data_IF_242352095335
#
_entry.id   IF_242352095335
#
_cell.length_a   1.000
_cell.length_b   1.000
_cell.length_c   1.000
_cell.angle_alpha   90.00
_cell.angle_beta   90.00
_cell.angle_gamma   90.00
#
_symmetry.space_group_name_H-M   'P 1'
#
loop_
_entity.id
_entity.type
_entity.pdbx_description
1 polymer ?
#
# COMPACT_ATOMS: atom_id res chain seq x y z
N UNK A 1 11.78 0.85 14.26
CA UNK A 1 11.19 0.61 12.82
C UNK A 1 10.35 1.36 12.89
N UNK A 2 9.29 1.34 11.38
CA UNK A 2 8.05 1.96 10.71
C UNK A 2 6.91 1.44 10.74
N UNK A 3 5.76 1.72 11.29
CA UNK A 3 4.31 1.16 11.16
C UNK A 3 3.72 0.96 10.09
N UNK A 4 4.27 1.34 8.88
CA UNK A 4 4.19 1.53 7.26
C UNK A 4 4.94 2.18 6.41
N UNK A 5 4.96 1.90 5.08
CA UNK A 5 5.59 2.78 3.95
C UNK A 5 5.73 3.81 4.14
N UNK A 6 5.06 5.28 4.76
CA UNK A 6 4.77 5.93 4.72
C UNK A 6 5.96 6.99 5.85
N UNK A 7 6.27 5.78 6.78
CA UNK A 7 7.36 5.87 7.77
C UNK A 7 8.93 5.95 7.34
N UNK A 8 8.74 4.96 6.36
CA UNK A 8 10.38 4.44 5.80
C UNK A 8 10.24 5.87 4.11
N UNK A 9 9.45 6.63 4.05
CA UNK A 9 10.21 7.39 2.69
C UNK A 9 10.72 8.01 2.67
N UNK A 10 11.72 8.32 3.78
CA UNK A 10 13.10 9.04 4.01
C UNK A 10 14.40 8.35 3.64
N UNK A 11 13.53 6.73 3.62
CA UNK A 11 14.64 6.04 2.82
C UNK A 11 15.03 6.19 1.18
N UNK A 12 13.88 6.19 0.90
CA UNK A 12 13.23 6.71 -0.71
C UNK A 12 13.90 8.16 -0.85
N UNK A 13 13.71 8.83 0.06
CA UNK A 13 14.41 10.15 -0.64
C UNK A 13 15.88 10.30 -0.55
N UNK A 14 16.48 9.85 0.30
CA UNK A 14 17.85 9.57 0.82
C UNK A 14 18.60 8.81 -0.69
N UNK A 15 17.97 8.05 -1.01
CA UNK A 15 18.27 7.03 -2.16
C UNK A 15 18.17 7.60 -3.44
N UNK A 16 17.12 8.83 -3.48
CA UNK A 16 16.57 9.14 -5.21
C UNK A 16 17.58 10.65 -4.81
N UNK A 17 17.63 11.15 -3.90
CA UNK A 17 18.85 12.46 -3.36
C UNK A 17 17.53 13.66 -3.68
N UNK A 18 16.30 13.41 -3.19
CA UNK A 18 15.65 14.43 -3.57
C UNK A 18 14.54 14.37 -2.22
N UNK A 19 14.42 15.53 -1.75
CA UNK A 19 13.18 16.03 -1.06
C UNK A 19 12.15 15.11 -0.72
N UNK A 20 11.88 14.88 0.66
CA UNK A 20 10.43 13.97 1.17
C UNK A 20 9.19 14.06 0.59
N UNK A 21 8.79 15.09 0.47
CA UNK A 21 7.70 15.53 -0.45
C UNK A 21 7.51 15.21 -1.47
N UNK A 22 8.95 15.78 -2.43
CA UNK A 22 8.89 15.54 -4.54
C UNK A 22 9.11 13.52 -4.60
N UNK A 23 9.33 13.35 -3.38
CA UNK A 23 9.30 11.52 -3.98
C UNK A 23 8.35 11.15 -3.32
N UNK A 24 7.60 11.22 -2.54
CA UNK A 24 5.84 11.04 -2.18
C UNK A 24 4.73 11.85 -3.29
N UNK A 25 5.53 12.33 -3.84
CA UNK A 25 4.40 13.40 -5.01
C UNK A 25 4.53 12.51 -6.10
N UNK A 26 6.08 11.97 -6.33
CA UNK A 26 6.55 10.77 -7.68
C UNK A 26 5.65 9.84 -8.14
N UNK A 27 5.99 9.21 -6.54
CA UNK A 27 5.53 7.96 -6.48
C UNK A 27 4.09 7.64 -5.82
N UNK A 28 3.91 8.59 -5.00
CA UNK A 28 2.36 8.33 -4.68
C UNK A 28 0.97 9.19 -5.63
N UNK A 29 2.27 10.06 -6.60
CA UNK A 29 1.12 10.68 -7.33
C UNK A 29 -0.18 11.66 -6.64
N UNK A 30 0.47 12.00 -5.28
CA UNK A 30 -0.76 12.70 -4.94
C UNK A 30 -1.07 14.29 -5.25
N UNK A 31 -0.23 14.47 -6.53
CA UNK A 31 0.53 15.82 -7.19
C UNK A 31 0.06 15.85 -8.96
N UNK A 32 -0.46 14.64 -9.41
CA UNK A 32 -0.45 13.86 -10.58
C UNK A 32 -1.81 14.32 -11.36
N UNK A 33 -2.40 14.74 -11.86
CA UNK A 33 -3.36 14.79 -13.41
C UNK A 33 -3.04 13.30 -14.20
N UNK A 34 -1.49 13.29 -13.49
CA UNK A 34 -1.37 12.16 -14.92
C UNK A 34 -1.98 10.76 -14.14
N UNK A 35 -1.33 9.77 -15.31
CA UNK A 35 -1.63 8.58 -14.88
C UNK A 35 -0.80 7.78 -13.74
N UNK A 36 -0.38 7.89 -12.84
CA UNK A 36 0.63 6.93 -11.75
C UNK A 36 0.62 5.79 -11.60
N UNK A 37 1.35 5.00 -11.89
CA UNK A 37 1.33 3.38 -12.54
C UNK A 37 1.07 2.77 -10.91
N UNK A 38 1.36 3.62 -9.82
CA UNK A 38 1.42 2.79 -8.27
C UNK A 38 0.22 3.13 -8.32
N UNK A 39 -0.60 3.88 -8.92
CA UNK A 39 -2.68 3.64 -8.79
C UNK A 39 -2.74 1.99 -9.12
N UNK A 40 -1.95 1.75 -10.56
CA UNK A 40 -2.22 0.66 -11.24
C UNK A 40 -2.16 -0.70 -10.27
N UNK A 41 -0.74 -0.46 -9.64
CA UNK A 41 -0.15 -1.62 -9.08
C UNK A 41 -1.05 -1.61 -7.32
N UNK A 42 -1.80 -0.45 -7.33
CA UNK A 42 -2.43 -0.82 -5.94
C UNK A 42 -3.62 -1.29 -6.14
N UNK A 43 -4.32 -1.26 -7.66
CA UNK A 43 -4.99 -2.11 -8.04
C UNK A 43 -5.02 -3.39 -8.41
N UNK A 44 -3.96 -3.75 -8.75
CA UNK A 44 -3.39 -5.11 -9.07
C UNK A 44 -3.53 -5.11 -10.42
N UNK A 45 -3.69 -4.58 -11.63
CA UNK A 45 -3.49 -3.95 -12.99
C UNK A 45 -2.09 -4.86 -13.16
N UNK A 46 -1.09 -3.91 -12.37
CA UNK A 46 0.09 -4.84 -12.73
C UNK A 46 1.03 -4.90 -11.49
N UNK A 47 2.44 -5.79 -11.85
CA UNK A 47 3.26 -5.92 -10.60
C UNK A 47 4.23 -4.51 -10.39
N UNK A 48 4.88 -4.76 -9.42
CA UNK A 48 6.26 -4.02 -9.33
C UNK A 48 7.53 -4.75 -10.56
N UNK A 49 7.27 -4.11 -11.77
CA UNK A 49 8.32 -5.43 -12.84
C UNK A 49 8.73 -4.16 -13.65
N UNK A 50 9.96 -5.06 -15.02
CA UNK A 50 10.14 -3.84 -15.77
C UNK A 50 9.15 -2.84 -16.22
N UNK A 51 8.50 -2.90 -16.72
CA UNK A 51 6.76 -1.92 -17.47
C UNK A 51 6.40 -0.94 -16.62
N UNK A 52 6.68 -1.10 -15.07
CA UNK A 52 5.86 -0.56 -13.98
C UNK A 52 7.14 0.53 -13.97
N UNK A 53 8.47 0.10 -13.40
CA UNK A 53 9.95 0.67 -13.58
C UNK A 53 9.90 1.77 -14.73
N UNK A 54 9.26 1.19 -16.15
CA UNK A 54 9.81 2.64 -17.34
C UNK A 54 8.49 3.34 -17.00
N UNK A 55 7.89 3.27 -16.77
CA UNK A 55 6.61 4.15 -16.89
C UNK A 55 6.59 5.10 -15.24
N UNK A 56 7.40 4.75 -14.17
CA UNK A 56 8.07 5.49 -13.21
C UNK A 56 9.05 6.25 -13.88
N UNK A 57 9.76 5.71 -14.06
CA UNK A 57 11.14 6.70 -14.86
C UNK A 57 10.56 7.61 -15.87
N UNK A 58 9.02 7.88 -16.82
CA UNK A 58 8.39 8.52 -16.96
C UNK A 58 8.26 9.80 -16.36
N UNK A 59 7.70 9.63 -15.00
CA UNK A 59 7.46 10.39 -14.16
C UNK A 59 9.05 11.35 -13.77
N UNK A 60 9.94 10.66 -13.10
CA UNK A 60 11.29 11.09 -12.58
C UNK A 60 11.86 12.00 -13.66
N UNK A 61 11.93 11.88 -15.21
CA UNK A 61 12.61 12.53 -15.83
C UNK A 61 12.21 13.40 -16.06
N UNK A 62 11.04 14.17 -15.53
CA UNK A 62 10.57 15.01 -15.64
C UNK A 62 11.59 16.30 -14.35
N UNK A 63 12.22 15.54 -13.65
CA UNK A 63 12.44 16.04 -12.19
C UNK A 63 14.23 15.89 -12.70
N UNK A 64 14.62 15.48 -13.94
CA UNK A 64 16.43 15.18 -14.06
C UNK A 64 16.54 14.00 -12.86
N UNK A 65 15.73 12.97 -12.35
CA UNK A 65 15.87 12.17 -11.34
C UNK A 65 15.99 10.52 -12.35
N UNK A 66 16.79 9.50 -11.59
CA UNK A 66 16.72 8.01 -12.21
C UNK A 66 15.65 7.46 -11.05
N UNK A 67 15.00 6.64 -11.74
CA UNK A 67 14.27 5.62 -10.99
C UNK A 67 14.73 4.23 -10.69
N UNK A 68 14.80 3.71 -9.26
CA UNK A 68 15.71 2.79 -9.53
C UNK A 68 14.34 1.82 -8.55
N UNK A 69 14.49 1.11 -9.84
CA UNK A 69 13.33 -0.33 -9.27
C UNK A 69 13.33 -1.20 -8.66
N UNK A 70 15.04 -1.72 -8.58
CA UNK A 70 15.32 -2.49 -7.83
C UNK A 70 15.29 -2.34 -6.26
N UNK A 71 15.58 -1.21 -6.07
CA UNK A 71 15.32 -0.32 -5.07
C UNK A 71 14.40 -0.23 -4.19
N UNK A 72 13.46 0.58 -4.96
CA UNK A 72 11.89 0.70 -4.79
C UNK A 72 11.45 -1.10 -4.17
N UNK A 73 11.64 -1.56 -5.33
CA UNK A 73 10.62 -3.17 -5.18
C UNK A 73 11.13 -3.56 -3.66
N UNK A 74 12.35 -3.51 -2.99
CA UNK A 74 13.13 -3.71 -1.97
C UNK A 74 12.86 -3.77 -1.01
N UNK A 75 11.93 -2.15 -1.05
CA UNK A 75 11.56 -1.15 -0.29
C UNK A 75 10.40 -1.16 0.25
N UNK A 76 9.59 -1.94 -1.20
CA UNK A 76 8.20 -2.42 -1.04
C UNK A 76 7.95 -3.93 -0.25
N UNK A 77 8.67 -4.77 -0.55
CA UNK A 77 8.47 -6.45 -0.44
C UNK A 77 8.74 -7.14 0.46
N UNK A 78 10.52 -6.30 1.30
CA UNK A 78 11.27 -6.81 1.91
C UNK A 78 11.05 -5.79 2.97
N UNK A 79 10.11 -5.08 3.58
CA UNK A 79 9.62 -4.48 4.06
C UNK A 79 9.73 -4.72 5.67
N UNK A 80 10.08 -3.95 6.88
CA UNK A 80 10.16 -4.49 8.08
C UNK A 80 9.61 -3.99 8.88
N UNK A 81 8.12 -3.79 9.56
CA UNK A 81 7.46 -3.27 9.61
C UNK A 81 7.36 -3.62 11.24
N UNK A 82 6.53 -2.38 12.15
CA UNK A 82 6.29 -3.05 13.44
C UNK A 82 4.79 -3.08 13.74
N UNK A 83 4.45 -4.12 14.67
CA UNK A 83 2.69 -4.18 14.45
C UNK A 83 2.28 -3.05 15.21
N UNK A 84 1.25 -2.34 15.34
CA UNK A 84 0.58 -1.18 16.31
C UNK A 84 -0.17 -2.47 17.22
N UNK A 85 0.77 -2.67 18.39
CA UNK A 85 -0.18 -3.37 19.75
C UNK A 85 -1.64 -2.72 20.47
N UNK A 86 -1.38 -1.51 20.27
CA UNK A 86 -2.58 -0.37 20.85
C UNK A 86 -3.86 -1.03 20.04
N UNK A 87 -3.45 -1.11 18.06
CA UNK A 87 -4.97 -1.47 17.64
C UNK A 87 -4.94 -2.75 17.26
N UNK A 88 -4.08 -3.66 17.71
CA UNK A 88 -4.67 -5.10 17.89
C UNK A 88 -5.30 -5.58 19.26
N UNK A 89 -4.83 -5.12 20.21
CA UNK A 89 -6.10 -5.11 21.49
C UNK A 89 -7.14 -4.22 21.16
N UNK A 90 -7.49 -2.74 20.43
CA UNK A 90 -8.78 -2.60 20.21
C UNK A 90 -9.30 -3.87 19.41
N UNK A 91 -8.65 -4.37 18.57
CA UNK A 91 -9.75 -5.03 17.49
C UNK A 91 -9.75 -6.37 17.86
N UNK A 92 -9.34 -7.01 19.10
CA UNK A 92 -9.52 -7.98 19.94
C UNK A 92 -10.44 -7.91 20.98
N UNK A 93 -10.86 -6.97 21.48
CA UNK A 93 -11.63 -6.16 22.26
C UNK A 93 -13.02 -6.36 21.71
N UNK A 94 -13.11 -5.73 20.08
CA UNK A 94 -14.28 -5.59 19.55
C UNK A 94 -14.88 -7.01 19.01
N UNK A 95 -13.93 -7.84 18.76
CA UNK A 95 -14.24 -9.13 18.53
C UNK A 95 -15.24 -9.78 20.01
N UNK A 96 -14.57 -9.90 21.11
CA UNK A 96 -14.45 -10.08 21.98
C UNK A 96 -16.64 -9.38 22.42
N UNK A 97 -16.89 -8.21 22.45
CA UNK A 97 -17.88 -7.46 22.34
C UNK A 97 -18.94 -7.89 20.97
N UNK A 98 -18.29 -8.76 20.24
CA UNK A 98 -19.41 -9.40 19.23
C UNK A 98 -19.46 -8.63 17.67
N UNK A 99 -18.57 -7.70 17.61
CA UNK A 99 -18.63 -6.58 16.78
C UNK A 99 -17.57 -7.15 15.78
N UNK A 100 -18.03 -7.05 14.47
CA UNK A 100 -17.44 -7.66 13.36
C UNK A 100 -16.37 -6.71 12.48
N UNK A 101 -15.12 -7.65 12.66
CA UNK A 101 -14.03 -6.35 11.95
C UNK A 101 -13.22 -6.76 11.01
N UNK A 102 -12.75 -5.94 9.90
CA UNK A 102 -12.88 -5.94 8.52
C UNK A 102 -11.39 -5.44 8.24
N UNK A 103 -10.21 -5.69 7.68
CA UNK A 103 -9.41 -4.98 7.28
C UNK A 103 -9.36 -4.82 5.83
N UNK A 104 -9.21 -3.20 5.31
CA UNK A 104 -9.52 -2.40 3.90
C UNK A 104 -8.40 -1.79 3.89
N UNK A 105 -7.22 -2.36 2.47
CA UNK A 105 -5.73 -2.04 2.22
C UNK A 105 -5.80 -1.41 1.11
N UNK A 106 -5.49 -0.30 1.08
CA UNK A 106 -4.61 0.00 -0.43
C UNK A 106 -3.16 -1.16 -0.18
N UNK A 107 -2.87 -1.85 -0.75
CA UNK A 107 -1.72 -2.64 -0.83
C UNK A 107 -1.44 -3.01 -2.66
N UNK A 108 -0.23 -3.28 -2.49
CA UNK A 108 0.58 -4.30 -3.74
C UNK A 108 0.59 -5.72 -4.00
N UNK A 109 0.53 -6.31 -4.79
CA UNK A 109 0.61 -7.76 -4.45
C UNK A 109 1.83 -8.34 -3.60
N UNK A 110 3.21 -7.59 -3.87
CA UNK A 110 4.44 -7.46 -3.55
C UNK A 110 4.32 -7.50 -1.83
N UNK A 111 3.45 -6.58 -1.62
CA UNK A 111 3.17 -6.02 -0.17
C UNK A 111 2.72 -6.48 0.73
N UNK A 112 1.73 -7.67 0.32
CA UNK A 112 1.18 -8.66 1.25
C UNK A 112 1.75 -9.55 1.74
N UNK A 113 2.46 -10.61 1.12
CA UNK A 113 3.40 -11.07 2.45
C UNK A 113 4.23 -10.20 3.56
N UNK A 114 4.31 -8.88 3.54
CA UNK A 114 5.08 -7.60 4.63
C UNK A 114 3.68 -7.84 5.78
N UNK A 115 2.48 -7.59 4.90
CA UNK A 115 1.19 -7.28 5.74
C UNK A 115 0.70 -8.64 7.10
N UNK A 116 0.65 -9.43 6.34
CA UNK A 116 1.18 -10.93 6.76
C UNK A 116 1.85 -11.56 7.89
N UNK A 117 2.87 -10.95 8.09
CA UNK A 117 4.58 -11.06 8.83
C UNK A 117 4.15 -10.16 10.19
N UNK A 118 3.70 -9.14 9.32
CA UNK A 118 3.22 -7.82 10.61
C UNK A 118 2.50 -7.81 11.47
N UNK A 119 0.99 -8.39 10.95
CA UNK A 119 -0.57 -8.65 11.95
C UNK A 119 -0.94 -9.43 11.96
N UNK A 120 -1.91 -10.01 13.05
CA UNK A 120 -2.60 -11.40 12.77
C UNK A 120 -3.71 -10.92 11.73
N UNK A 121 -3.79 -11.25 10.74
CA UNK A 121 -4.63 -10.78 9.24
C UNK A 121 -5.74 -11.71 10.02
N UNK A 122 -5.83 -13.00 11.25
CA UNK A 122 -7.08 -14.10 11.29
C UNK A 122 -7.96 -12.90 11.78
N UNK A 123 -7.26 -11.83 12.73
CA UNK A 123 -8.48 -11.48 13.67
C UNK A 123 -9.47 -10.76 12.79
N UNK A 124 -9.52 -10.52 11.57
CA UNK A 124 -10.67 -9.49 10.40
C UNK A 124 -11.78 -11.46 10.11
N UNK A 125 -12.90 -10.56 10.35
CA UNK A 125 -13.96 -11.46 9.81
C UNK A 125 -14.01 -11.21 8.04
N UNK A 126 -13.28 -10.23 7.41
CA UNK A 126 -13.10 -9.74 6.34
C UNK A 126 -12.21 -9.36 5.75
N UNK A 127 -11.21 -9.61 4.80
CA UNK A 127 -10.08 -8.49 4.25
C UNK A 127 -10.20 -7.94 3.01
N UNK A 128 -10.17 -6.94 2.43
CA UNK A 128 -10.59 -6.24 1.18
C UNK A 128 -9.15 -5.41 1.08
N UNK A 129 -8.46 -6.25 -0.22
CA UNK A 129 -7.32 -6.00 -0.46
C UNK A 129 -7.40 -5.27 -1.79
N UNK A 130 -7.02 -4.02 -2.05
CA UNK A 130 -7.12 -3.39 -3.64
C UNK A 130 -6.73 -4.01 -4.76
N UNK A 131 -5.24 -4.32 -4.28
CA UNK A 131 -4.53 -5.51 -5.40
C UNK A 131 -5.38 -6.56 -5.95
N UNK A 132 -6.12 -7.11 -5.24
CA UNK A 132 -7.15 -8.53 -5.40
C UNK A 132 -8.97 -8.23 -6.31
N UNK A 133 -8.79 -7.02 -5.62
CA UNK A 133 -10.80 -6.02 -6.58
C UNK A 133 -10.70 -5.52 -7.15
N UNK A 134 -8.89 -4.85 -7.55
CA UNK A 134 -9.14 -3.97 -8.79
C UNK A 134 -9.57 -2.35 -8.80
N UNK A 135 -9.92 -2.31 -7.07
CA UNK A 135 -10.40 -0.54 -7.01
C UNK A 135 -9.59 -0.59 -5.45
N UNK A 136 -9.14 1.00 -5.20
CA UNK A 136 -8.93 1.34 -4.08
C UNK A 136 -9.31 2.24 -3.80
N UNK A 137 -8.73 2.87 -2.57
CA UNK A 137 -9.54 3.85 -1.99
C UNK A 137 -8.76 5.30 -2.57
N UNK A 138 -9.64 6.44 -2.87
CA UNK A 138 -11.10 6.67 -2.21
C UNK A 138 -12.19 6.18 -3.16
N UNK A 139 -12.27 5.12 -3.85
CA UNK A 139 -13.34 5.01 -4.93
C UNK A 139 -14.30 4.18 -4.03
N UNK A 140 -15.41 4.84 -4.07
CA UNK A 140 -16.73 4.53 -3.73
C UNK A 140 -16.67 3.03 -3.90
N UNK A 141 -16.71 2.22 -4.52
CA UNK A 141 -17.13 0.79 -5.03
C UNK A 141 -16.28 0.15 -3.71
N UNK A 142 -14.93 0.30 -3.78
CA UNK A 142 -14.35 -0.52 -2.23
C UNK A 142 -14.67 -0.52 -1.06
N UNK A 143 -15.66 0.49 -0.63
CA UNK A 143 -16.03 0.64 0.66
C UNK A 143 -17.58 0.06 0.43
N UNK A 144 -18.31 -0.48 -0.95
CA UNK A 144 -19.25 -1.08 -1.31
C UNK A 144 -19.13 -1.93 -0.94
N UNK A 145 -17.97 -2.66 -1.83
CA UNK A 145 -17.46 -4.02 -1.45
C UNK A 145 -17.01 -4.85 0.04
N UNK A 146 -16.70 -3.77 0.38
CA UNK A 146 -16.01 -4.10 2.03
C UNK A 146 -17.52 -4.57 2.66
N UNK A 147 -18.92 -3.43 2.37
CA UNK A 147 -19.70 -3.69 3.30
C UNK A 147 -20.55 -5.09 2.66
N UNK A 148 -20.03 -5.46 1.20
CA UNK A 148 -20.77 -6.27 1.16
C UNK A 148 -20.15 -8.07 1.72
N UNK A 149 -18.72 -7.88 1.42
CA UNK A 149 -17.95 -9.05 2.29
C UNK A 149 -17.97 -9.66 3.78
N UNK A 150 -19.28 -8.32 4.61
CA UNK A 150 -20.04 -8.76 5.51
C UNK A 150 -21.26 -9.42 5.36
N UNK A 151 -21.79 -9.92 4.65
CA UNK A 151 -22.81 -10.39 3.93
C UNK A 151 -22.82 -11.94 3.75
N UNK A 152 -21.40 -12.78 3.74
CA UNK A 152 -21.17 -13.86 3.41
C UNK A 152 -21.31 -14.51 4.64
N UNK A 153 -22.42 -15.56 4.74
CA UNK A 153 -23.27 -16.51 5.98
C UNK A 153 -22.00 -17.08 6.18
#
# INVERSE_FOLDING_TARGET
MAKSPLGRVEMLADHFGAEKEMIMGLILGQNSADDNPWFDAECGHQPLNEDFGQRMQKIFNNHNLTFDLSYFRAWVADAVNEPDLGMERVVNQLKEDGIKVGLLTNSVPEFWPVIERTINTKLFDCIVDSSQVGVRKPDERIYELTAQARHVD
#
